data_IF_152760410928
#
_entry.id   IF_152760410928
#
_cell.length_a   1.000
_cell.length_b   1.000
_cell.length_c   1.000
_cell.angle_alpha   90.00
_cell.angle_beta   90.00
_cell.angle_gamma   90.00
#
_symmetry.space_group_name_H-M   'P 1'
#
loop_
_entity.id
_entity.type
_entity.pdbx_description
1 polymer ?
#
# COMPACT_ATOMS: atom_id res chain seq x y z
N UNK A 1 5.16 -8.20 -4.20
CA UNK A 1 5.61 -7.37 -3.83
C UNK A 1 4.67 -6.09 -4.11
N UNK A 2 4.40 -5.11 -2.92
CA UNK A 2 3.39 -3.97 -2.74
C UNK A 2 3.94 -3.30 -4.22
N UNK A 3 2.73 -2.23 -4.52
CA UNK A 3 2.68 -1.29 -5.71
C UNK A 3 1.99 -0.35 -5.34
N UNK A 4 2.29 0.95 -5.89
CA UNK A 4 1.33 2.03 -5.82
C UNK A 4 -0.33 1.64 -6.06
N UNK A 5 -1.35 2.01 -5.23
CA UNK A 5 -2.73 1.50 -5.50
C UNK A 5 -2.78 0.63 -4.63
N UNK A 6 -1.67 -0.82 -4.60
CA UNK A 6 -2.05 -1.79 -3.34
C UNK A 6 -2.53 -1.32 -2.20
N UNK A 7 -3.61 -2.02 -1.72
CA UNK A 7 -3.69 -1.85 -0.13
C UNK A 7 -2.90 -3.33 0.81
N UNK A 8 -2.85 -3.02 1.41
CA UNK A 8 -1.13 -3.68 1.99
C UNK A 8 -2.09 -3.64 3.74
N UNK A 9 -1.60 -5.10 4.86
CA UNK A 9 -1.71 -4.92 5.65
C UNK A 9 -0.05 -4.81 6.43
N UNK A 10 0.89 -3.45 7.53
CA UNK A 10 1.51 -3.71 7.73
C UNK A 10 1.89 -4.33 9.22
N UNK A 11 2.24 -5.68 9.16
CA UNK A 11 2.48 -6.59 10.39
C UNK A 11 3.28 -6.02 11.84
N UNK A 12 4.03 -4.59 11.36
CA UNK A 12 4.79 -3.78 12.82
C UNK A 12 3.35 -3.30 13.63
N UNK A 13 2.60 -2.79 12.69
CA UNK A 13 2.03 -1.50 13.40
C UNK A 13 0.67 -2.66 13.10
N UNK A 14 0.58 -3.64 12.18
CA UNK A 14 -1.21 -3.83 12.61
C UNK A 14 -1.59 -2.94 11.77
N UNK A 15 -1.47 -2.06 11.06
CA UNK A 15 -2.23 -1.24 10.30
C UNK A 15 -2.84 -1.63 9.39
N UNK A 16 -3.90 -1.04 8.39
CA UNK A 16 -3.96 -1.29 6.83
C UNK A 16 -4.10 -0.28 6.21
N UNK A 17 -3.23 -0.28 5.19
CA UNK A 17 -3.01 0.96 4.34
C UNK A 17 -3.08 0.79 2.57
N UNK A 18 -2.72 1.77 2.31
CA UNK A 18 -2.96 2.06 0.36
C UNK A 18 -1.58 2.67 0.48
N UNK A 19 -0.77 2.08 -0.60
CA UNK A 19 0.53 2.41 -1.10
C UNK A 19 0.07 3.57 -2.01
N UNK A 20 1.18 4.92 -1.75
CA UNK A 20 0.78 6.11 -2.30
C UNK A 20 2.20 6.20 -3.24
N UNK A 21 3.38 5.61 -2.34
CA UNK A 21 4.61 5.37 -3.70
C UNK A 21 5.49 4.87 -3.10
N UNK A 22 6.06 3.98 -4.29
CA UNK A 22 7.33 3.44 -3.62
C UNK A 22 8.97 3.86 -4.42
N UNK A 23 9.72 4.19 -3.44
CA UNK A 23 10.80 4.81 -3.79
C UNK A 23 12.16 3.46 -3.30
N UNK A 24 12.80 3.24 -3.68
CA UNK A 24 14.11 2.34 -3.54
C UNK A 24 13.90 1.41 -2.40
N UNK A 25 12.45 0.89 -2.33
CA UNK A 25 11.85 -0.30 -1.57
C UNK A 25 11.56 0.50 -0.11
N UNK A 26 11.44 1.89 -0.57
CA UNK A 26 10.88 2.54 1.24
C UNK A 26 9.03 2.73 -0.13
N UNK A 27 8.09 2.70 1.33
CA UNK A 27 6.48 2.84 0.83
C UNK A 27 5.95 3.30 1.68
N UNK A 28 5.62 4.29 1.25
CA UNK A 28 4.64 5.56 1.51
C UNK A 28 2.82 5.02 1.81
N UNK A 29 2.65 4.77 2.88
CA UNK A 29 1.32 4.39 3.08
C UNK A 29 -0.05 5.76 3.69
N UNK A 30 -0.89 5.05 2.94
CA UNK A 30 -1.67 5.87 3.75
C UNK A 30 -3.00 5.49 4.16
N UNK A 31 -4.09 5.58 5.65
CA UNK A 31 -5.06 4.85 5.78
C UNK A 31 -6.16 4.92 4.33
N UNK A 32 -6.68 3.76 4.64
CA UNK A 32 -7.80 3.69 3.62
C UNK A 32 -9.21 4.31 3.52
N UNK A 33 -9.57 4.74 4.64
CA UNK A 33 -10.57 5.49 5.03
C UNK A 33 -10.76 7.29 5.46
N UNK A 34 -9.41 7.55 4.90
CA UNK A 34 -8.82 8.94 5.68
C UNK A 34 -9.11 9.14 6.82
N UNK A 35 -8.50 10.54 7.17
CA UNK A 35 -8.15 10.68 8.59
C UNK A 35 -7.46 10.53 9.33
N UNK A 36 -6.13 9.55 9.23
CA UNK A 36 -5.21 9.43 9.84
C UNK A 36 -3.68 9.67 9.04
N UNK A 37 -2.86 10.09 9.64
CA UNK A 37 -1.49 10.27 8.63
C UNK A 37 -1.05 9.14 8.58
N UNK A 38 -0.40 9.53 6.84
CA UNK A 38 0.45 8.82 6.20
C UNK A 38 1.95 8.38 7.26
N UNK A 39 2.40 6.96 7.23
CA UNK A 39 3.39 6.28 7.46
C UNK A 39 4.30 6.01 6.48
N UNK A 40 5.45 5.63 7.31
CA UNK A 40 6.43 4.69 5.97
C UNK A 40 6.59 3.49 6.77
N UNK A 41 7.02 2.36 5.24
CA UNK A 41 7.48 1.56 5.61
C UNK A 41 8.21 0.93 4.90
N UNK A 42 10.00 0.29 5.40
CA UNK A 42 10.96 0.20 4.78
C UNK A 42 11.09 -1.36 4.63
N UNK A 43 10.66 -2.01 4.87
CA UNK A 43 10.64 -3.10 5.12
C UNK A 43 9.53 -4.38 4.16
N UNK A 44 9.94 -4.51 3.03
CA UNK A 44 9.18 -4.92 2.06
C UNK A 44 8.47 -6.21 2.46
N UNK A 45 9.20 -7.16 3.55
CA UNK A 45 8.70 -8.28 4.05
C UNK A 45 7.43 -8.07 5.18
N UNK A 46 7.51 -7.01 5.59
CA UNK A 46 6.11 -6.60 6.18
C UNK A 46 4.81 -6.35 5.94
N UNK A 47 4.79 -6.23 4.77
CA UNK A 47 4.07 -5.81 4.21
C UNK A 47 3.03 -6.67 3.17
N UNK A 48 2.10 -7.26 3.81
CA UNK A 48 1.16 -8.10 3.00
C UNK A 48 -0.26 -7.61 2.30
N UNK A 49 0.04 -7.53 1.06
CA UNK A 49 -1.19 -6.89 0.04
C UNK A 49 -2.24 -7.60 0.43
N UNK A 50 -3.52 -7.25 0.49
CA UNK A 50 -4.87 -7.52 1.21
C UNK A 50 -5.35 -7.19 -0.02
N UNK A 51 -5.49 -6.07 -0.72
CA UNK A 51 -6.25 -6.11 -2.43
C UNK A 51 -5.48 -5.45 -3.29
N UNK A 52 -4.95 -5.74 -4.42
CA UNK A 52 -4.30 -5.70 -5.07
C UNK A 52 -5.30 -4.66 -5.69
N UNK A 53 -4.39 -3.21 -6.43
CA UNK A 53 -4.63 -2.67 -7.47
C UNK A 53 -5.53 -2.95 -8.63
N UNK A 54 -7.14 -2.78 -8.78
CA UNK A 54 -7.93 -3.40 -9.67
C UNK A 54 -7.31 -3.13 -11.39
N UNK A 55 -6.39 -3.42 -12.07
CA UNK A 55 -5.76 -3.19 -13.12
C UNK A 55 -6.69 -3.38 -14.14
N UNK A 56 -8.03 -3.75 -13.86
CA UNK A 56 -9.02 -3.79 -14.84
C UNK A 56 -9.52 -2.90 -15.38
N UNK A 57 -9.39 -1.16 -14.64
CA UNK A 57 -9.57 0.05 -14.83
C UNK A 57 -8.58 0.48 -16.13
N UNK A 58 -7.91 -0.18 -16.35
CA UNK A 58 -6.97 -0.03 -17.86
C UNK A 58 -6.98 -0.71 -19.28
N UNK A 59 -7.86 -1.40 -19.11
CA UNK A 59 -8.30 -2.10 -20.25
C UNK A 59 -9.85 -1.33 -20.92
N UNK A 60 -9.33 -0.19 -21.67
CA UNK A 60 -10.02 0.92 -22.55
C UNK A 60 -10.35 -0.49 -23.39
N UNK A 61 -11.61 -0.51 -23.79
CA UNK A 61 -11.62 -1.54 -25.30
C UNK A 61 -12.71 -0.72 -25.79
#
# INVERSE_FOLDING_TARGET
MAWVGDEVRDEDTYRTGIVTDVCGGTYLLRPPTGGGAEWIQVDPDRLTVTLPLDDDRLTEH
#
